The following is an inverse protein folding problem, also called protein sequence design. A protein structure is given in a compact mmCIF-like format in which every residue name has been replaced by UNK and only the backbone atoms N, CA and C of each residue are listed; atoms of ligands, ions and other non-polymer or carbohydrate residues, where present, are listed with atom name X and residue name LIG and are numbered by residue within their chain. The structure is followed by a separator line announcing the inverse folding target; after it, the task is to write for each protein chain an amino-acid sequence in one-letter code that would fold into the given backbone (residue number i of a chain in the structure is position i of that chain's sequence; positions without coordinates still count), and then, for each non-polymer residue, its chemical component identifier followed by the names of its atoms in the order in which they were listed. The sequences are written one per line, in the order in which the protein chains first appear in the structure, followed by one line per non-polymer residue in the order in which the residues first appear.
data_IF_126503221694
#
_entry.id   IF_126503221694
#
_cell.length_a   1.000
_cell.length_b   1.000
_cell.length_c   1.000
_cell.angle_alpha   90.00
_cell.angle_beta   90.00
_cell.angle_gamma   90.00
#
_symmetry.space_group_name_H-M   'P 1'
#
loop_
_entity.id
_entity.type
_entity.pdbx_description
1 polymer ?
#
# COMPACT_ATOMS: atom_id res chain seq x y z
N UNK A 1 23.63 -10.39 -13.12
CA UNK A 1 22.97 -10.52 -13.52
C UNK A 1 22.24 -9.83 -14.77
N UNK A 2 21.60 -10.37 -16.17
CA UNK A 2 21.74 -10.09 -17.28
C UNK A 2 20.11 -9.11 -16.99
N UNK A 3 20.40 -7.77 -18.18
CA UNK A 3 19.28 -7.11 -18.13
C UNK A 3 17.88 -7.66 -18.26
N UNK A 4 17.50 -8.72 -18.90
CA UNK A 4 16.30 -8.88 -19.14
C UNK A 4 16.13 -9.75 -17.37
N UNK A 5 17.19 -10.97 -16.74
CA UNK A 5 16.73 -11.19 -15.63
C UNK A 5 16.45 -10.09 -14.55
N UNK A 6 17.40 -9.08 -14.86
CA UNK A 6 17.09 -7.39 -13.81
C UNK A 6 14.80 -7.41 -13.66
N UNK A 7 14.64 -7.61 -15.10
CA UNK A 7 13.11 -7.05 -15.54
C UNK A 7 12.22 -7.89 -14.83
N UNK A 8 12.47 -8.87 -15.39
CA UNK A 8 11.47 -10.26 -15.12
C UNK A 8 11.42 -9.81 -13.21
N UNK A 9 12.83 -10.55 -12.68
CA UNK A 9 12.48 -10.18 -10.74
C UNK A 9 12.05 -8.90 -10.54
N UNK A 10 11.85 -7.72 -11.51
CA UNK A 10 11.62 -6.75 -10.85
C UNK A 10 9.96 -6.38 -10.83
N UNK A 11 9.19 -6.95 -11.95
CA UNK A 11 8.02 -7.19 -12.14
C UNK A 11 7.40 -8.45 -11.09
N UNK A 12 8.16 -9.05 -10.79
CA UNK A 12 7.27 -10.48 -9.81
C UNK A 12 7.83 -9.47 -8.32
N UNK A 13 8.81 -8.61 -8.12
CA UNK A 13 8.42 -7.55 -6.85
C UNK A 13 7.42 -6.83 -7.10
N UNK A 14 6.71 -6.27 -8.19
CA UNK A 14 5.69 -5.06 -8.21
C UNK A 14 4.47 -6.08 -8.27
N UNK A 15 4.21 -7.12 -8.78
CA UNK A 15 2.86 -8.03 -8.45
C UNK A 15 3.18 -8.37 -7.08
N UNK A 16 4.30 -8.76 -6.06
CA UNK A 16 4.23 -8.77 -4.89
C UNK A 16 3.67 -7.78 -4.21
N UNK A 17 4.10 -6.81 -4.98
CA UNK A 17 3.46 -5.31 -4.04
C UNK A 17 1.80 -5.00 -4.07
N UNK A 18 1.43 -5.68 -5.26
CA UNK A 18 0.07 -5.75 -6.05
C UNK A 18 -0.91 -6.41 -4.99
N UNK A 19 -0.33 -8.03 -4.22
CA UNK A 19 -0.72 -8.40 -3.54
C UNK A 19 -0.82 -8.17 -2.42
N UNK A 20 0.26 -7.62 -1.96
CA UNK A 20 0.34 -7.27 -0.51
C UNK A 20 -0.78 -5.89 -0.74
N UNK A 21 -0.80 -4.92 -1.59
CA UNK A 21 -1.56 -4.30 -1.41
C UNK A 21 -3.20 -4.54 -1.69
N UNK A 22 -3.11 -5.46 -2.25
CA UNK A 22 -4.74 -6.31 -1.72
C UNK A 22 -4.85 -7.14 -0.73
N UNK A 23 -3.73 -7.97 -0.16
CA UNK A 23 -3.99 -7.69 1.45
C UNK A 23 -3.97 -6.94 2.63
N UNK A 24 -3.81 -5.52 2.43
CA UNK A 24 -3.68 -4.29 3.46
C UNK A 24 -5.19 -3.87 3.55
N UNK A 25 -5.83 -4.12 1.66
CA UNK A 25 -7.60 -3.80 1.73
C UNK A 25 -8.48 -4.67 2.39
N UNK A 26 -8.27 -6.09 2.43
CA UNK A 26 -8.69 -6.71 3.20
C UNK A 26 -8.77 -6.37 4.86
N UNK A 27 -7.43 -6.80 5.46
CA UNK A 27 -6.95 -6.53 6.58
C UNK A 27 -8.01 -5.25 6.89
N UNK A 28 -7.63 -4.11 6.73
CA UNK A 28 -8.80 -2.76 6.77
C UNK A 28 -9.90 -3.16 6.64
N UNK A 29 -10.66 -3.66 5.60
CA UNK A 29 -12.24 -4.42 6.27
C UNK A 29 -12.47 -5.06 7.12
N UNK A 30 -11.67 -5.80 7.91
CA UNK A 30 -11.47 -6.83 8.51
C UNK A 30 -11.31 -5.70 10.04
N UNK A 31 -10.62 -4.30 9.99
CA UNK A 31 -9.98 -3.66 11.06
C UNK A 31 -9.57 -4.41 12.30
N UNK A 32 -8.47 -5.10 11.49
CA UNK A 32 -7.20 -5.88 11.68
C UNK A 32 -5.95 -4.74 11.84
N UNK A 33 -5.74 -3.96 13.19
CA UNK A 33 -4.79 -2.48 13.12
C UNK A 33 -3.65 -3.35 13.05
N UNK A 34 -3.64 -4.67 13.72
CA UNK A 34 -2.23 -5.43 13.99
C UNK A 34 -1.79 -5.80 12.57
N UNK A 35 -2.53 -6.72 11.54
CA UNK A 35 -2.22 -6.60 10.33
C UNK A 35 -2.01 -5.35 9.64
N UNK A 36 -2.90 -4.93 9.97
CA UNK A 36 -2.91 -3.60 8.60
C UNK A 36 -1.10 -2.90 9.01
N UNK A 37 -0.53 -2.76 10.41
CA UNK A 37 0.89 -2.55 10.50
C UNK A 37 1.62 -3.26 9.86
N UNK A 38 1.81 -4.60 10.07
CA UNK A 38 2.91 -5.45 9.64
C UNK A 38 2.35 -5.65 8.32
N UNK A 39 1.55 -5.62 7.84
CA UNK A 39 1.92 -5.43 5.66
C UNK A 39 1.86 -3.90 5.55
N UNK A 40 1.65 -2.87 6.09
CA UNK A 40 2.49 -1.51 5.62
C UNK A 40 4.08 -1.49 5.72
N UNK A 41 4.77 -2.27 7.23
CA UNK A 41 5.72 -2.07 7.49
C UNK A 41 6.68 -2.96 6.04
N UNK A 42 5.77 -4.28 5.70
CA UNK A 42 6.57 -5.14 4.97
C UNK A 42 6.63 -4.57 3.27
N UNK A 43 5.83 -4.01 3.29
CA UNK A 43 5.15 -2.73 1.97
C UNK A 43 6.48 -1.97 1.99
N UNK A 44 6.31 -1.29 2.62
CA UNK A 44 7.80 -0.05 3.01
C UNK A 44 9.20 -0.86 2.47
N UNK A 45 9.22 -1.78 3.09
CA UNK A 45 10.55 -2.39 2.55
C UNK A 45 10.37 -2.98 0.99
N UNK A 46 9.42 -3.86 0.90
CA UNK A 46 9.24 -4.46 -0.75
C UNK A 46 9.49 -3.29 -1.34
N UNK A 47 8.96 -1.69 -1.35
CA UNK A 47 9.36 -0.43 -2.43
C UNK A 47 10.52 -0.29 -2.23
N UNK A 48 11.51 -0.13 -1.45
CA UNK A 48 12.30 0.21 -1.37
C UNK A 48 13.68 -0.99 -2.25
N UNK A 49 12.86 -2.35 -2.21
CA UNK A 49 13.97 -3.18 -2.82
C UNK A 49 13.35 -3.04 -4.57
N UNK A 50 12.03 -2.63 -4.83
CA UNK A 50 11.59 -2.46 -5.92
C UNK A 50 12.70 -1.20 -6.65
N UNK A 51 12.83 0.24 -5.71
CA UNK A 51 13.47 1.33 -6.05
C UNK A 51 14.47 0.83 -6.99
N UNK A 52 15.43 -0.16 -5.67
CA UNK A 52 17.00 -0.44 -5.99
C UNK A 52 16.61 -1.58 -7.58
N UNK A 53 15.96 -2.23 -7.62
CA UNK A 53 15.97 -2.74 -9.23
C UNK A 53 15.58 -1.65 -10.36
N UNK A 54 14.61 -0.81 -10.20
CA UNK A 54 14.62 -0.27 -11.20
C UNK A 54 15.90 1.08 -11.29
N UNK A 55 16.09 1.09 -10.65
CA UNK A 55 17.75 2.42 -10.63
C UNK A 55 18.64 1.05 -11.59
N UNK A 56 18.60 0.13 -10.74
CA UNK A 56 19.97 -0.55 -11.30
C UNK A 56 19.24 -1.21 -12.72
N UNK A 57 18.41 -1.41 -13.21
CA UNK A 57 17.66 -1.52 -14.79
C UNK A 57 17.88 0.02 -15.63
N UNK A 58 17.32 0.79 -15.10
CA UNK A 58 17.89 2.29 -16.12
C UNK A 58 19.07 2.58 -16.10
N UNK A 59 19.99 1.94 -14.98
CA UNK A 59 21.90 2.50 -15.46
C UNK A 59 22.09 1.24 -16.32
N UNK A 60 21.58 0.27 -16.74
CA UNK A 60 21.85 -1.22 -17.31
C UNK A 60 21.59 -0.66 -19.05
N UNK A 61 20.62 -0.13 -19.20
CA UNK A 61 19.94 0.58 -20.14
C UNK A 61 20.54 2.05 -20.91
N UNK A 62 21.24 2.57 -19.63
CA UNK A 62 21.69 3.96 -20.03
C UNK A 62 23.20 3.51 -20.71
N UNK A 63 23.62 2.50 -20.48
CA UNK A 63 25.14 2.04 -20.82
C UNK A 63 24.80 1.10 -22.27
N UNK A 64 23.79 1.09 -22.60
CA UNK A 64 23.51 0.17 -24.30
C UNK A 64 23.86 1.37 -25.41
N UNK A 65 24.86 0.93 -26.19
CA UNK A 65 25.42 1.93 -27.43
C UNK A 65 24.20 1.67 -28.11
N UNK A 66 23.77 3.10 -28.77
CA UNK A 66 22.77 2.84 -30.01
C UNK A 66 23.36 2.44 -30.75
N UNK A 67 24.05 2.14 -31.20
CA UNK A 67 24.35 0.76 -32.27
C UNK A 67 23.92 -0.76 -31.91
N UNK A 68 23.47 -0.92 -30.77
CA UNK A 68 23.68 -2.39 -30.52
C UNK A 68 21.78 -2.43 -29.86
N UNK A 69 21.00 -1.52 -30.26
CA UNK A 69 19.78 -1.29 -29.62
C UNK A 69 19.12 -1.94 -30.99
N UNK A 70 18.50 -3.30 -31.02
CA UNK A 70 18.11 -3.92 -31.73
C UNK A 70 16.24 -3.61 -31.49
N UNK A 71 15.31 -3.83 -32.90
CA UNK A 71 13.88 -3.45 -32.39
C UNK A 71 12.71 -4.43 -31.08
N UNK A 72 13.42 -5.53 -30.91
CA UNK A 72 12.85 -6.82 -29.78
C UNK A 72 13.23 -5.71 -28.56
N UNK A 73 14.65 -5.46 -28.26
CA UNK A 73 14.97 -4.83 -27.35
C UNK A 73 14.41 -3.82 -26.44
N UNK A 74 14.01 -3.11 -28.08
CA UNK A 74 13.00 -1.57 -27.97
C UNK A 74 11.57 -2.02 -26.89
N UNK A 75 10.77 -3.16 -28.09
CA UNK A 75 9.71 -3.87 -27.43
C UNK A 75 9.49 -3.96 -25.65
N UNK A 76 10.67 -4.93 -25.56
CA UNK A 76 11.24 -5.40 -24.07
C UNK A 76 10.71 -4.15 -23.21
N UNK A 77 11.59 -3.46 -23.75
CA UNK A 77 11.65 -2.16 -22.83
C UNK A 77 10.10 -1.69 -22.64
N UNK A 78 9.53 -1.44 -23.60
CA UNK A 78 8.17 -0.47 -23.76
C UNK A 78 6.78 -1.55 -22.62
N UNK A 79 7.23 -2.62 -23.33
CA UNK A 79 6.32 -3.56 -22.24
C UNK A 79 6.61 -3.45 -21.16
N UNK A 80 8.01 -3.92 -20.51
CA UNK A 80 8.25 -3.64 -19.34
C UNK A 80 7.38 -1.97 -18.85
N UNK A 81 7.80 -1.10 -19.13
CA UNK A 81 7.58 -0.09 -18.92
C UNK A 81 5.97 0.35 -18.63
N UNK A 82 5.29 -0.33 -19.32
CA UNK A 82 3.89 -0.20 -19.31
C UNK A 82 3.33 -0.84 -18.20
N UNK A 83 3.86 -2.04 -18.18
CA UNK A 83 3.24 -2.89 -17.14
C UNK A 83 3.85 -2.46 -15.44
N UNK A 84 4.92 -1.93 -15.54
CA UNK A 84 5.22 -0.93 -14.14
C UNK A 84 4.47 0.07 -14.41
N UNK A 85 3.95 0.28 -14.85
CA UNK A 85 2.61 1.89 -14.64
C UNK A 85 1.53 1.31 -14.41
N UNK A 86 1.16 0.57 -14.92
CA UNK A 86 -0.06 -0.13 -14.87
C UNK A 86 -0.02 -0.77 -13.22
N UNK A 87 0.75 -1.73 -13.16
CA UNK A 87 0.82 -2.07 -11.68
C UNK A 87 0.38 -0.88 -10.82
N UNK A 88 1.81 0.42 -11.14
CA UNK A 88 1.77 1.35 -9.84
C UNK A 88 0.68 1.71 -9.81
N UNK A 89 -0.47 2.14 -10.94
CA UNK A 89 -1.07 2.89 -11.13
C UNK A 89 -2.35 2.18 -10.06
N UNK A 90 -2.68 1.01 -9.95
CA UNK A 90 -3.04 -0.06 -9.51
C UNK A 90 -3.28 0.11 -8.61
N UNK A 91 -2.17 -0.21 -7.83
CA UNK A 91 -1.65 0.29 -6.22
C UNK A 91 -1.98 1.83 -5.44
N UNK A 92 -1.63 2.79 -6.68
CA UNK A 92 -1.81 4.13 -6.04
C UNK A 92 -3.49 4.14 -5.80
N UNK A 93 -4.42 3.62 -6.79
CA UNK A 93 -5.79 3.45 -6.82
C UNK A 93 -6.12 2.81 -5.67
N UNK A 94 -5.71 1.75 -5.20
CA UNK A 94 -6.13 1.14 -4.38
C UNK A 94 -5.66 1.71 -2.87
N UNK A 95 -4.66 2.07 -2.77
CA UNK A 95 -4.05 2.79 -1.51
C UNK A 95 -4.89 3.80 -1.13
N UNK A 96 -5.37 4.65 -1.82
CA UNK A 96 -6.41 6.03 -2.09
C UNK A 96 -7.57 5.58 -1.52
N UNK A 97 -8.15 4.23 -1.79
CA UNK A 97 -8.93 3.56 -1.65
C UNK A 97 -9.12 3.38 0.07
N UNK A 98 -7.71 2.45 0.47
CA UNK A 98 -7.52 2.29 1.95
C UNK A 98 -7.41 3.73 2.37
N UNK A 99 -7.20 4.37 2.87
CA UNK A 99 -6.93 5.53 3.28
C UNK A 99 -8.08 6.20 3.60
N UNK A 100 -8.67 6.61 2.33
CA UNK A 100 -9.98 6.86 2.39
C UNK A 100 -11.27 5.81 3.59
N UNK A 101 -11.34 4.49 3.71
CA UNK A 101 -11.74 3.84 4.96
C UNK A 101 -11.32 3.53 6.08
N UNK A 102 -9.57 3.45 5.85
CA UNK A 102 -8.96 4.46 7.41
C UNK A 102 -9.52 5.22 8.37
N UNK A 103 -9.73 6.76 6.83
CA UNK A 103 -9.99 7.83 7.94
C UNK A 103 -11.63 7.76 8.31
N UNK A 104 -12.68 6.91 7.35
CA UNK A 104 -14.07 6.52 8.28
C UNK A 104 -14.30 6.13 9.26
N UNK A 105 -13.06 4.58 9.36
CA UNK A 105 -13.01 3.87 10.86
C UNK A 105 -12.75 5.11 11.79
N UNK A 106 -11.69 5.73 11.73
CA UNK A 106 -11.10 6.66 12.45
C UNK A 106 -11.92 7.96 12.92
N UNK A 107 -13.08 8.11 12.00
CA UNK A 107 -14.07 9.09 12.89
C UNK A 107 -15.51 8.53 13.36
N UNK A 108 -15.57 7.26 12.43
CA UNK A 108 -16.46 6.39 13.35
C UNK A 108 -16.08 6.13 15.05
N UNK A 109 -14.70 5.62 14.71
CA UNK A 109 -14.46 5.00 16.24
C UNK A 109 -14.59 5.96 17.74
N UNK A 110 -14.28 8.10 16.90
CA UNK A 110 -14.14 8.93 17.59
C UNK A 110 -15.23 9.44 17.97
N UNK A 111 -16.26 8.79 16.67
CA UNK A 111 -17.74 9.52 17.55
C UNK A 111 -18.62 8.55 18.38
N UNK A 112 -18.00 7.07 18.36
CA UNK A 112 -18.21 6.04 19.64
C UNK A 112 -17.74 6.19 20.68
N UNK A 113 -16.47 6.65 21.11
CA UNK A 113 -15.96 6.93 21.89
C UNK A 113 -16.35 8.67 22.70
N UNK A 114 -16.86 9.35 21.58
CA UNK A 114 -17.80 10.23 22.56
C UNK A 114 -18.84 9.99 22.92
N UNK A 115 -19.73 9.26 22.83
CA UNK A 115 -20.35 8.66 22.76
C UNK A 115 -20.85 7.57 24.10
N UNK A 116 -19.87 6.76 24.20
CA UNK A 116 -19.30 5.77 25.48
C UNK A 116 -18.85 6.96 26.43
N UNK A 117 -18.31 8.48 26.42
CA UNK A 117 -18.25 9.18 27.74
C UNK A 117 -19.30 10.00 27.90
N UNK A 118 -20.65 10.32 26.95
CA UNK A 118 -21.61 11.09 27.05
C UNK A 118 -22.70 9.89 28.42
N UNK A 119 -22.00 8.78 27.84
CA UNK A 119 -22.93 7.75 28.01
C UNK A 119 -23.01 7.65 29.94
N UNK A 120 -21.42 7.33 30.38
CA UNK A 120 -20.86 7.34 31.46
C UNK A 120 -21.41 8.38 32.46
N UNK A 121 -21.32 9.62 32.03
CA UNK A 121 -21.35 10.75 32.24
C UNK A 121 -22.73 11.08 33.15
N UNK A 122 -23.64 10.84 32.27
CA UNK A 122 -25.33 10.29 32.29
C UNK A 122 -25.69 9.51 33.38
N UNK A 123 -25.22 8.51 33.77
CA UNK A 123 -24.73 7.33 34.14
C UNK A 123 -24.60 7.62 35.55
N UNK A 124 -23.71 8.34 36.06
CA UNK A 124 -22.39 8.91 37.23
C UNK A 124 -23.68 9.97 37.91
N UNK A 125 -24.21 10.79 36.67
CA UNK A 125 -25.47 12.02 37.58
C UNK A 125 -27.04 11.29 37.91
N UNK A 126 -27.29 10.02 37.31
CA UNK A 126 -28.27 9.67 37.39
C UNK A 126 -28.15 8.89 38.82
N UNK A 127 -26.92 8.02 39.14
CA UNK A 127 -26.75 7.15 40.10
C UNK A 127 -26.44 8.43 41.47
N UNK A 128 -25.40 9.67 41.35
CA UNK A 128 -25.76 10.99 41.87
C UNK A 128 -26.70 11.63 42.56
N UNK A 129 -28.65 11.33 41.74
CA UNK A 129 -29.48 12.03 42.00
C UNK A 129 -30.16 10.99 42.65
N UNK A 130 -29.95 9.74 42.48
CA UNK A 130 -30.70 8.07 43.64
C UNK A 130 -30.13 8.28 44.97
N UNK A 131 -28.96 8.65 44.71
CA UNK A 131 -28.02 8.46 46.56
C UNK A 131 -28.68 10.11 47.32
N UNK A 132 -29.23 10.86 46.62
CA UNK A 132 -29.71 12.50 47.00
C UNK A 132 -31.26 12.50 47.68
N UNK A 133 -31.77 11.59 47.07
CA UNK A 133 -33.40 11.37 47.30
C UNK A 133 -33.76 10.79 48.73
#
# INVERSE_FOLDING_TARGET
MRLYEKIMQHLDFLESLKEATVALGQATKKEDINLIELITDNRDRLINVIKTFQSGIEEDIAKIKGASVGPELIEILKTWSNEVNEIINYVDTYDKQITSSLEAQKFETSKEIGSVFRNKNSIKNYQSSVVKG
#
